data_IF_879926131061
#
_entry.id   IF_879926131061
#
_cell.length_a   1.000
_cell.length_b   1.000
_cell.length_c   1.000
_cell.angle_alpha   90.00
_cell.angle_beta   90.00
_cell.angle_gamma   90.00
#
_symmetry.space_group_name_H-M   'P 1'
#
loop_
_entity.id
_entity.type
_entity.pdbx_description
1 polymer ?
#
# COMPACT_ATOMS: atom_id res chain seq x y z
N UNK A 1 -21.78 -14.08 17.13
CA UNK A 1 -20.68 -13.65 16.38
C UNK A 1 -20.26 -13.13 14.67
N UNK A 2 -20.57 -12.16 14.27
CA UNK A 2 -20.65 -11.54 12.56
C UNK A 2 -19.40 -12.11 12.17
N UNK A 3 -18.82 -13.18 11.47
CA UNK A 3 -18.07 -13.39 10.80
C UNK A 3 -17.65 -12.36 10.02
N UNK A 4 -16.52 -11.01 10.20
CA UNK A 4 -16.30 -10.54 9.24
C UNK A 4 -15.97 -10.86 8.18
N UNK A 5 -16.57 -10.42 6.90
CA UNK A 5 -16.17 -10.58 5.38
C UNK A 5 -15.00 -10.32 5.17
N UNK A 6 -14.17 -11.15 4.62
CA UNK A 6 -12.40 -10.56 4.68
C UNK A 6 -12.83 -9.49 3.76
N UNK A 7 -13.21 -9.19 2.45
CA UNK A 7 -13.34 -7.73 1.79
C UNK A 7 -13.15 -6.70 2.69
N UNK A 8 -14.33 -6.60 3.61
CA UNK A 8 -14.63 -5.39 4.60
C UNK A 8 -13.77 -5.81 5.80
N UNK A 9 -13.22 -6.42 5.95
CA UNK A 9 -11.52 -6.34 6.93
C UNK A 9 -10.38 -6.00 6.04
N UNK A 10 -10.35 -6.04 4.56
CA UNK A 10 -9.38 -5.30 3.47
C UNK A 10 -9.98 -4.05 3.52
N UNK A 11 -11.54 -3.43 3.36
CA UNK A 11 -11.64 -2.49 3.17
C UNK A 11 -11.45 -1.30 4.67
N UNK A 12 -11.78 -2.15 6.04
CA UNK A 12 -11.24 -1.37 7.23
C UNK A 12 -9.72 -0.74 7.21
N UNK A 13 -9.20 -2.07 6.75
CA UNK A 13 -7.38 -1.90 6.66
C UNK A 13 -7.04 -0.44 5.86
N UNK A 14 -7.61 -0.48 4.93
CA UNK A 14 -7.47 0.79 3.85
C UNK A 14 -7.84 2.13 4.26
N UNK A 15 -9.00 2.43 4.38
CA UNK A 15 -9.52 3.30 5.24
C UNK A 15 -9.14 3.94 6.31
N UNK A 16 -8.31 3.15 7.31
CA UNK A 16 -7.50 3.60 8.56
C UNK A 16 -6.43 3.87 7.81
N UNK A 17 -5.39 3.08 6.99
CA UNK A 17 -4.15 3.69 6.78
C UNK A 17 -3.98 4.78 5.94
N UNK A 18 -5.56 4.95 4.61
CA UNK A 18 -4.61 5.79 3.44
C UNK A 18 -5.09 7.10 3.98
N UNK A 19 -3.60 8.00 3.67
CA UNK A 19 -4.21 9.27 3.91
C UNK A 19 -3.73 9.72 5.50
N UNK A 20 -3.03 8.83 6.24
CA UNK A 20 -3.21 8.30 7.89
C UNK A 20 -1.76 8.34 7.85
N UNK A 21 -0.99 8.68 9.56
CA UNK A 21 0.02 8.09 9.70
C UNK A 21 0.16 6.44 10.21
N UNK A 22 0.94 6.07 9.13
CA UNK A 22 0.77 4.10 9.13
C UNK A 22 1.78 4.00 10.68
N UNK A 23 1.26 3.88 11.42
CA UNK A 23 1.73 3.71 13.05
C UNK A 23 1.89 2.22 13.29
N UNK A 24 3.41 1.62 13.92
CA UNK A 24 3.10 0.16 13.89
C UNK A 24 1.81 -0.70 15.02
N UNK A 25 1.18 -0.39 15.63
CA UNK A 25 0.37 -0.21 16.58
C UNK A 25 -0.98 -0.39 15.40
N UNK A 26 -1.03 0.83 14.84
CA UNK A 26 -2.05 0.71 13.74
C UNK A 26 -2.29 -0.55 12.57
N UNK A 27 -0.62 -0.48 12.40
CA UNK A 27 -0.72 -1.82 11.45
C UNK A 27 -0.91 -2.66 11.52
N UNK A 28 -0.55 -3.87 13.21
CA UNK A 28 -0.54 -4.76 14.02
C UNK A 28 -2.07 -4.93 14.23
N UNK A 29 -2.80 -3.98 13.99
CA UNK A 29 -4.28 -4.70 14.03
C UNK A 29 -4.86 -5.02 13.07
N UNK A 30 -4.60 -4.81 11.75
CA UNK A 30 -5.23 -5.58 10.47
C UNK A 30 -3.86 -6.51 9.75
N UNK A 31 -2.33 -6.57 10.41
CA UNK A 31 -1.81 -7.22 9.51
C UNK A 31 -0.34 -8.05 10.71
N UNK A 32 -0.79 -9.67 10.18
CA UNK A 32 0.03 -10.48 10.52
C UNK A 32 1.29 -10.48 9.73
N UNK A 33 1.18 -10.66 8.25
CA UNK A 33 2.11 -10.57 7.48
C UNK A 33 3.56 -9.77 7.92
N UNK A 34 4.49 -10.65 8.28
CA UNK A 34 6.19 -9.52 8.67
C UNK A 34 6.42 -8.26 7.41
N UNK A 35 6.55 -9.35 6.14
CA UNK A 35 6.45 -8.56 4.73
C UNK A 35 5.65 -7.19 4.46
N UNK A 36 4.41 -7.07 4.74
CA UNK A 36 3.17 -6.29 4.46
C UNK A 36 3.86 -5.41 5.44
N UNK A 37 3.95 -5.86 6.77
CA UNK A 37 4.56 -4.68 7.55
C UNK A 37 5.84 -3.70 7.39
N UNK A 38 6.57 -4.78 7.07
CA UNK A 38 8.06 -3.60 6.45
C UNK A 38 8.15 -2.98 5.39
N UNK A 39 7.43 -3.32 4.38
CA UNK A 39 6.90 -2.44 2.65
C UNK A 39 6.12 -1.30 3.26
N UNK A 40 5.08 -1.26 4.23
CA UNK A 40 4.18 -0.16 4.52
C UNK A 40 5.34 0.62 5.43
N UNK A 41 6.15 0.37 6.56
CA UNK A 41 7.12 1.45 7.07
C UNK A 41 7.86 1.90 6.08
N UNK A 42 8.32 1.00 5.50
CA UNK A 42 9.64 1.79 4.14
C UNK A 42 8.69 2.70 2.87
N UNK A 43 7.46 2.10 2.51
CA UNK A 43 7.23 3.32 1.78
C UNK A 43 6.21 4.70 2.51
N UNK A 44 5.98 4.48 3.68
CA UNK A 44 5.12 6.12 4.90
C UNK A 44 6.83 6.41 5.45
N UNK A 45 7.80 5.71 5.36
CA UNK A 45 9.19 7.08 5.19
C UNK A 45 9.56 7.75 4.15
N UNK A 46 9.52 6.81 2.87
CA UNK A 46 9.26 7.82 1.89
C UNK A 46 8.06 8.54 1.11
N UNK A 47 6.98 8.23 1.48
CA UNK A 47 5.75 8.85 1.57
C UNK A 47 4.86 9.17 2.19
N UNK A 48 5.34 10.29 3.46
CA UNK A 48 4.84 10.46 4.44
C UNK A 48 3.06 10.27 4.27
N UNK A 49 2.24 9.40 4.76
CA UNK A 49 0.81 9.76 5.00
C UNK A 49 0.68 9.26 3.24
N UNK A 50 0.62 8.38 2.35
CA UNK A 50 0.33 8.19 1.17
C UNK A 50 -0.64 7.57 1.48
N UNK A 51 -1.64 8.02 0.46
CA UNK A 51 -3.03 7.54 0.34
C UNK A 51 -2.94 6.11 -0.37
N UNK A 52 -4.08 5.63 -0.25
CA UNK A 52 -4.34 4.07 -1.58
C UNK A 52 -5.15 4.55 -1.95
N UNK A 53 -5.92 4.15 -3.09
CA UNK A 53 -7.15 4.58 -3.68
C UNK A 53 -7.21 3.37 -4.60
N UNK A 54 -8.32 2.95 -4.13
CA UNK A 54 -9.02 1.30 -4.61
C UNK A 54 -9.96 1.63 -6.03
N UNK A 55 -9.02 1.25 -7.55
CA UNK A 55 -10.30 1.21 -8.11
C UNK A 55 -11.57 -0.43 -8.33
N UNK A 56 -11.08 -1.33 -7.57
CA UNK A 56 -11.61 -2.50 -7.28
C UNK A 56 -11.15 -3.68 -6.59
N UNK A 57 -11.93 -3.98 -5.76
CA UNK A 57 -12.12 -5.36 -5.09
C UNK A 57 -13.00 -6.49 -4.95
N UNK A 58 -11.68 -6.85 -5.56
CA UNK A 58 -12.34 -9.09 -5.79
C UNK A 58 -11.93 -9.72 -4.64
N UNK A 59 -12.91 -10.54 -4.11
CA UNK A 59 -12.79 -11.64 -3.09
C UNK A 59 -13.17 -12.82 -3.39
N UNK A 60 -12.23 -13.99 -3.43
CA UNK A 60 -12.37 -15.19 -3.29
C UNK A 60 -12.27 -16.10 -1.99
N UNK A 61 -13.38 -16.59 -1.87
CA UNK A 61 -12.83 -16.98 -0.08
C UNK A 61 -11.97 -16.10 1.00
N UNK A 62 -10.75 -17.18 1.11
CA UNK A 62 -9.66 -16.06 1.96
C UNK A 62 -9.05 -15.28 1.13
N UNK A 63 -8.83 -14.96 -0.17
CA UNK A 63 -8.30 -13.76 -1.00
C UNK A 63 -8.98 -12.65 -1.00
N UNK A 64 -8.12 -11.58 -0.91
CA UNK A 64 -8.79 -10.20 -1.28
C UNK A 64 -7.77 -9.57 -2.39
N UNK A 65 -8.18 -9.23 -3.73
CA UNK A 65 -7.60 -8.85 -4.87
C UNK A 65 -7.72 -7.37 -4.81
N UNK A 66 -6.79 -6.49 -4.89
CA UNK A 66 -7.10 -4.85 -4.82
C UNK A 66 -6.53 -4.31 -6.34
N UNK A 67 -7.21 -3.74 -7.06
CA UNK A 67 -6.49 -2.87 -7.95
C UNK A 67 -6.77 -1.54 -7.90
N UNK A 68 -5.10 -0.98 -7.55
CA UNK A 68 -5.79 0.48 -7.26
C UNK A 68 -4.37 1.46 -7.45
N UNK A 69 -4.60 2.71 -7.13
CA UNK A 69 -3.40 3.89 -7.08
C UNK A 69 -2.66 4.18 -6.23
N UNK A 70 -1.50 4.58 -5.87
CA UNK A 70 -0.94 4.94 -4.61
C UNK A 70 -0.47 6.28 -5.02
N UNK A 71 -1.15 7.00 -3.84
CA UNK A 71 -0.73 8.62 -4.24
C UNK A 71 0.16 9.28 -2.97
N UNK A 72 1.23 10.17 -3.23
CA UNK A 72 2.04 10.70 -2.01
C UNK A 72 3.06 11.64 -2.50
N UNK A 73 3.88 12.36 -1.80
CA UNK A 73 4.88 13.06 -2.36
C UNK A 73 6.12 12.49 -1.51
N UNK A 74 7.24 12.79 -2.23
CA UNK A 74 8.61 11.97 -1.79
C UNK A 74 9.52 13.13 -0.64
N UNK A 75 8.88 12.97 0.37
CA UNK A 75 9.84 13.76 1.77
C UNK A 75 10.60 12.89 2.16
N UNK A 76 10.73 11.99 2.24
CA UNK A 76 12.04 10.45 2.95
C UNK A 76 13.13 10.41 1.88
N UNK A 77 13.65 9.56 1.79
CA UNK A 77 14.88 8.59 1.25
C UNK A 77 14.64 7.67 0.75
N UNK A 78 14.54 7.20 -0.88
CA UNK A 78 13.55 6.12 -1.40
C UNK A 78 14.96 5.19 -2.07
N UNK A 79 15.16 4.34 -1.34
CA UNK A 79 16.73 3.49 -1.83
C UNK A 79 17.39 4.43 -2.32
N UNK A 80 18.00 5.35 -1.25
CA UNK A 80 19.62 6.14 -1.42
C UNK A 80 19.18 7.23 -2.64
N UNK A 81 17.77 7.76 -2.62
CA UNK A 81 17.26 8.96 -3.40
C UNK A 81 17.12 9.71 -2.71
N UNK A 82 17.42 10.91 -2.32
CA UNK A 82 17.06 12.25 -1.64
C UNK A 82 15.24 12.49 -1.91
N UNK A 83 14.91 13.17 -0.96
CA UNK A 83 13.71 13.80 -0.78
C UNK A 83 13.78 14.79 -1.99
N UNK A 84 12.56 14.54 -3.07
CA UNK A 84 12.62 15.07 -4.66
C UNK A 84 11.64 16.18 -3.98
N UNK A 85 10.79 16.14 -3.54
CA UNK A 85 9.48 17.25 -3.08
C UNK A 85 8.64 16.91 -4.12
N UNK A 86 8.49 16.07 -5.39
CA UNK A 86 7.52 15.37 -6.91
C UNK A 86 6.39 14.69 -6.14
N UNK A 87 5.48 15.00 -6.28
CA UNK A 87 4.08 14.43 -6.40
C UNK A 87 3.90 13.18 -7.18
N UNK A 88 3.63 11.97 -6.15
CA UNK A 88 3.69 10.26 -7.73
C UNK A 88 2.27 9.88 -7.43
N UNK A 89 2.21 9.71 -8.50
CA UNK A 89 0.75 9.08 -8.75
C UNK A 89 0.87 7.86 -9.65
N UNK A 90 0.94 6.31 -9.07
CA UNK A 90 1.28 5.13 -10.12
C UNK A 90 0.38 4.06 -9.61
N UNK A 91 -0.14 3.22 -10.65
CA UNK A 91 -1.26 2.05 -10.61
C UNK A 91 -0.24 0.71 -9.81
N UNK A 92 -0.81 0.08 -8.44
CA UNK A 92 -0.46 -1.07 -7.93
C UNK A 92 -1.88 -1.90 -7.86
N UNK A 93 -1.06 -3.49 -7.77
CA UNK A 93 -1.89 -4.68 -7.25
C UNK A 93 -1.51 -4.98 -6.10
N UNK A 94 -2.42 -5.20 -5.26
CA UNK A 94 -2.21 -6.13 -4.34
C UNK A 94 -3.08 -7.30 -3.86
N UNK A 95 -2.76 -8.38 -3.61
CA UNK A 95 -3.15 -9.58 -3.24
C UNK A 95 -3.20 -9.84 -2.06
N UNK A 96 -3.83 -10.06 -1.16
CA UNK A 96 -4.13 -10.16 0.27
C UNK A 96 -4.85 -11.68 0.97
N UNK A 97 -4.03 -12.52 1.66
CA UNK A 97 -4.69 -13.62 2.07
C UNK A 97 -5.23 -13.03 3.68
N UNK A 98 -6.24 -13.37 4.08
CA UNK A 98 -6.69 -13.60 5.36
C UNK A 98 -6.89 -14.47 6.23
N UNK A 99 -6.31 -15.12 6.94
CA UNK A 99 -7.14 -15.49 8.36
C UNK A 99 -7.24 -15.26 9.40
N UNK A 100 -7.91 -15.78 10.62
CA UNK A 100 -7.99 -15.34 11.75
C UNK A 100 -8.50 -13.62 11.67
N UNK A 101 -8.95 -13.33 11.01
CA UNK A 101 -9.45 -11.89 10.54
C UNK A 101 -8.22 -10.57 10.83
N UNK A 102 -6.70 -11.43 10.38
CA UNK A 102 -5.48 -10.38 9.97
C UNK A 102 -5.55 -10.73 8.30
N UNK A 103 -4.79 -9.88 7.88
CA UNK A 103 -3.70 -10.50 6.58
C UNK A 103 -2.81 -11.26 7.01
N UNK A 104 -2.59 -12.17 6.60
CA UNK A 104 -1.87 -13.38 7.31
C UNK A 104 -0.41 -13.28 5.80
N UNK A 105 -1.17 -13.02 4.77
CA UNK A 105 0.09 -13.02 3.66
C UNK A 105 -0.15 -12.29 2.38
N UNK A 106 1.17 -11.51 1.81
CA UNK A 106 0.52 -10.44 0.79
C UNK A 106 1.31 -10.70 -0.83
N UNK A 107 0.98 -10.14 -1.36
CA UNK A 107 1.69 -10.36 -3.12
C UNK A 107 1.02 -8.58 -3.23
N UNK A 108 2.62 -7.91 -3.61
CA UNK A 108 2.47 -6.85 -4.53
C UNK A 108 3.08 -6.37 -5.91
N UNK A 109 2.38 -5.85 -6.56
CA UNK A 109 2.95 -5.22 -7.69
C UNK A 109 2.82 -4.07 -8.36
N UNK A 110 3.31 -2.98 -8.38
CA UNK A 110 3.17 -1.45 -8.29
C UNK A 110 4.30 -0.94 -9.53
N UNK A 111 4.29 -0.83 -10.81
CA UNK A 111 4.33 0.33 -11.64
C UNK A 111 5.77 1.11 -10.88
N UNK A 112 7.08 0.49 -10.99
CA UNK A 112 7.98 0.98 -10.54
C UNK A 112 8.63 1.73 -11.31
N UNK A 113 8.40 1.49 -13.18
CA UNK A 113 9.53 2.08 -13.71
C UNK A 113 8.37 3.86 -13.60
N UNK A 114 6.88 4.19 -13.87
CA UNK A 114 5.87 4.79 -13.99
C UNK A 114 6.52 5.83 -12.06
N UNK A 115 7.06 5.49 -11.38
CA UNK A 115 7.27 5.67 -10.12
C UNK A 115 8.83 6.53 -10.29
N UNK A 116 9.89 5.63 -10.98
CA UNK A 116 11.00 6.59 -11.45
C UNK A 116 10.90 7.67 -12.01
N UNK A 117 10.50 7.48 -13.36
CA UNK A 117 9.56 8.56 -14.01
C UNK A 117 9.50 9.86 -13.35
N UNK A 118 8.34 9.86 -12.68
CA UNK A 118 7.77 10.88 -12.03
C UNK A 118 8.43 11.64 -10.89
N UNK A 119 9.27 10.60 -9.94
CA UNK A 119 9.99 11.01 -9.42
C UNK A 119 11.39 11.93 -10.40
N UNK A 120 12.05 11.74 -11.46
CA UNK A 120 12.69 12.26 -12.32
C UNK A 120 14.18 11.36 -12.34
N UNK A 121 14.42 10.27 -11.53
CA UNK A 121 15.31 9.26 -11.70
C UNK A 121 15.40 8.62 -13.26
N UNK A 122 14.52 8.66 -13.68
CA UNK A 122 14.84 8.32 -15.41
C UNK A 122 13.97 9.11 -16.32
N UNK A 123 14.29 9.45 -17.53
CA UNK A 123 13.66 10.02 -18.77
C UNK A 123 11.82 9.64 -18.75
N UNK A 124 11.13 10.85 -19.34
CA UNK A 124 10.00 9.91 -19.44
C UNK A 124 9.79 9.45 -20.82
N UNK A 125 8.97 8.28 -20.76
CA UNK A 125 8.54 7.49 -22.05
C UNK A 125 7.63 8.05 -22.89
N UNK A 126 6.96 9.18 -23.09
CA UNK A 126 6.86 10.23 -23.84
C UNK A 126 6.69 10.07 -25.49
#
# INVERSE_FOLDING_TARGET
MIAVDNKSLVQEYWNALSGNVKTPALVEKYVADPHLKEHIAFFEAAFPRYEMIADDFICEGDKVVVRARARGVHKGNLMGMPPSGKAIEVPFIAVYQVAGGKIVKSWLATDRMEMMEQLGAMPSNN
#
